data_IF_525604306481
#
_entry.id   IF_525604306481
#
_cell.length_a   1.000
_cell.length_b   1.000
_cell.length_c   1.000
_cell.angle_alpha   90.00
_cell.angle_beta   90.00
_cell.angle_gamma   90.00
#
_symmetry.space_group_name_H-M   'P 1'
#
loop_
_entity.id
_entity.type
_entity.pdbx_description
1 polymer ?
#
# COMPACT_ATOMS: atom_id res chain seq x y z
N UNK A 1 -2.20 0.82 10.31
CA UNK A 1 -3.47 0.44 9.01
C UNK A 1 -3.63 1.52 8.68
N UNK A 2 -4.41 1.54 7.76
CA UNK A 2 -4.89 2.49 6.71
C UNK A 2 -6.50 1.67 6.52
N UNK A 3 -7.65 2.40 6.82
CA UNK A 3 -9.06 2.17 6.33
C UNK A 3 -9.44 3.23 5.81
N UNK A 4 -10.14 2.65 4.35
CA UNK A 4 -10.83 4.21 3.98
C UNK A 4 -12.23 3.49 3.31
N UNK A 5 -13.43 4.54 3.61
CA UNK A 5 -14.69 3.34 3.24
C UNK A 5 -15.13 4.75 2.28
N UNK A 6 -15.77 3.87 1.10
CA UNK A 6 -16.24 5.12 -0.37
C UNK A 6 -17.56 4.86 -0.34
N UNK A 7 -18.24 5.41 -1.24
CA UNK A 7 -19.73 5.18 -1.60
C UNK A 7 -19.42 4.82 -2.87
N UNK A 8 -19.81 3.15 -3.04
CA UNK A 8 -20.02 2.31 -4.14
C UNK A 8 -20.79 2.90 -5.16
N UNK A 9 -21.95 3.47 -5.09
CA UNK A 9 -22.66 3.90 -6.28
C UNK A 9 -22.25 4.16 -7.77
N UNK A 10 -21.00 4.70 -7.43
CA UNK A 10 -20.39 5.09 -9.03
C UNK A 10 -19.59 4.48 -9.76
N UNK A 11 -19.08 3.11 -8.99
CA UNK A 11 -18.27 2.21 -9.50
C UNK A 11 -18.84 1.50 -9.58
N UNK A 12 -18.74 0.04 -11.09
CA UNK A 12 -19.39 -1.02 -10.80
C UNK A 12 -19.21 -2.10 -10.26
N UNK A 13 -17.84 -2.32 -10.34
CA UNK A 13 -16.93 -3.65 -9.59
C UNK A 13 -15.61 -3.26 -8.37
N UNK A 14 -15.82 -4.23 -7.96
CA UNK A 14 -15.10 -4.35 -6.45
C UNK A 14 -13.27 -3.90 -7.10
N UNK A 15 -12.71 -4.44 -7.93
CA UNK A 15 -11.69 -4.15 -8.34
C UNK A 15 -11.04 -2.94 -8.91
N UNK A 16 -12.23 -2.07 -9.19
CA UNK A 16 -11.70 -0.49 -9.35
C UNK A 16 -11.47 0.31 -8.35
N UNK A 17 -11.29 -0.16 -6.98
CA UNK A 17 -11.60 0.66 -5.64
C UNK A 17 -10.06 0.25 -5.38
N UNK A 18 -9.24 -0.61 -6.02
CA UNK A 18 -8.04 -1.00 -5.24
C UNK A 18 -6.90 -0.48 -5.95
N UNK A 19 -7.03 0.50 -6.96
CA UNK A 19 -6.30 1.38 -7.89
C UNK A 19 -5.86 2.52 -7.49
N UNK A 20 -7.32 3.13 -7.50
CA UNK A 20 -7.13 4.54 -7.39
C UNK A 20 -7.15 4.62 -5.47
N UNK A 21 -7.17 4.07 -4.73
CA UNK A 21 -6.57 4.21 -3.73
C UNK A 21 -5.37 3.93 -2.99
N UNK A 22 -4.64 3.02 -3.67
CA UNK A 22 -3.01 2.37 -3.99
C UNK A 22 -2.59 3.43 -4.44
N UNK A 23 -2.63 4.61 -5.78
CA UNK A 23 -2.25 5.36 -6.01
C UNK A 23 -2.49 6.69 -5.39
N UNK A 24 -3.78 6.85 -4.62
CA UNK A 24 -3.27 7.74 -3.56
C UNK A 24 -2.42 8.11 -2.50
N UNK A 25 -2.71 6.67 -1.82
CA UNK A 25 -1.08 6.21 -1.35
C UNK A 25 0.04 6.35 -1.50
N UNK A 26 0.43 6.17 -2.88
CA UNK A 26 1.71 6.52 -3.53
C UNK A 26 1.67 8.08 -3.79
N UNK A 27 0.76 8.74 -4.67
CA UNK A 27 1.32 10.27 -4.19
C UNK A 27 1.52 10.84 -2.76
N UNK A 28 0.32 10.36 -2.04
CA UNK A 28 1.53 10.93 -0.98
C UNK A 28 2.00 10.57 0.07
N UNK A 29 2.63 9.26 -0.84
CA UNK A 29 4.54 8.70 -0.04
C UNK A 29 5.37 10.07 -1.24
N UNK A 30 5.10 9.80 -2.41
CA UNK A 30 5.89 11.01 -3.19
C UNK A 30 5.70 12.49 -2.70
N UNK A 31 4.66 13.16 -2.46
CA UNK A 31 5.22 14.32 -1.35
C UNK A 31 5.84 14.34 -0.30
N UNK A 32 6.15 13.01 0.32
CA UNK A 32 6.78 13.14 1.61
C UNK A 32 8.32 12.63 0.99
N UNK A 33 8.60 12.93 0.18
CA UNK A 33 10.15 12.77 -0.41
C UNK A 33 10.69 11.05 -0.99
N UNK A 34 9.63 10.63 -0.99
CA UNK A 34 9.34 8.81 -1.59
C UNK A 34 9.52 8.70 -2.97
N UNK A 35 9.80 9.39 -3.80
CA UNK A 35 10.13 9.49 -5.28
C UNK A 35 9.59 8.43 -6.02
N UNK A 36 10.55 7.26 -5.59
CA UNK A 36 10.42 5.52 -6.27
C UNK A 36 9.11 5.33 -5.81
N UNK A 37 8.12 5.59 -5.09
CA UNK A 37 6.84 4.97 -4.69
C UNK A 37 5.94 4.80 -5.62
N UNK A 38 5.15 3.54 -6.40
CA UNK A 38 4.47 3.61 -7.41
C UNK A 38 3.40 2.51 -7.30
N UNK A 39 2.57 1.79 -7.71
CA UNK A 39 1.76 0.94 -7.94
C UNK A 39 1.98 -0.01 -8.41
N UNK A 40 2.02 -1.20 -7.90
CA UNK A 40 2.29 -2.68 -8.40
C UNK A 40 1.37 -3.35 -8.38
N UNK A 41 0.96 -4.21 -9.87
CA UNK A 41 0.17 -5.48 -9.51
C UNK A 41 -1.18 -5.11 -9.78
N UNK A 42 -1.87 -5.58 -8.67
CA UNK A 42 -3.60 -5.13 -8.26
C UNK A 42 -3.73 -3.97 -7.38
N UNK A 43 -2.59 -3.84 -6.78
CA UNK A 43 -2.74 -3.31 -5.57
C UNK A 43 -1.59 -2.99 -4.40
N UNK A 44 -0.60 -3.23 -4.74
CA UNK A 44 0.39 -2.95 -3.66
C UNK A 44 1.06 -1.61 -4.20
N UNK A 45 1.58 -0.95 -2.55
CA UNK A 45 2.72 0.37 -3.22
C UNK A 45 3.97 -0.32 -3.20
N UNK A 46 5.07 0.22 -4.00
CA UNK A 46 6.26 -0.41 -4.12
C UNK A 46 7.37 1.03 -3.92
N UNK A 47 8.28 1.11 -3.13
CA UNK A 47 9.43 1.77 -3.15
C UNK A 47 10.67 1.20 -4.28
N UNK A 48 10.81 1.68 -5.67
CA UNK A 48 12.35 1.25 -6.27
C UNK A 48 11.79 -0.51 -6.09
N UNK A 49 10.70 -1.00 -6.62
CA UNK A 49 10.34 -2.23 -6.26
C UNK A 49 10.28 -3.14 -5.53
N UNK A 50 10.08 -2.83 -4.44
CA UNK A 50 10.05 -2.94 -2.92
C UNK A 50 9.17 -2.77 -2.22
N UNK A 51 8.12 -3.54 -1.93
CA UNK A 51 6.99 -3.70 -1.09
C UNK A 51 6.53 -2.77 -0.06
N UNK A 52 6.01 -2.13 -0.16
CA UNK A 52 5.54 -1.58 1.34
C UNK A 52 4.64 -1.34 1.61
N UNK A 53 3.38 -1.71 0.32
CA UNK A 53 1.79 -1.80 0.86
C UNK A 53 1.33 -3.03 0.53
N UNK A 54 0.49 -4.16 0.83
CA UNK A 54 -0.76 -4.55 0.58
C UNK A 54 -1.94 -4.13 1.11
N UNK A 55 -3.00 -4.71 0.32
CA UNK A 55 -4.43 -3.94 0.77
C UNK A 55 -6.12 -4.96 0.46
N UNK A 56 -6.41 -5.36 1.19
CA UNK A 56 -7.47 -6.14 0.99
C UNK A 56 -9.21 -4.79 0.45
N UNK A 57 -9.63 -5.43 0.34
CA UNK A 57 -11.13 -4.71 -0.31
C UNK A 57 -12.11 -5.60 -0.25
N UNK A 58 -13.52 -5.13 0.62
CA UNK A 58 -14.65 -5.55 0.85
C UNK A 58 -15.45 -4.14 -0.33
N UNK A 59 -16.23 -4.82 -1.01
CA UNK A 59 -17.08 -4.28 -2.03
C UNK A 59 -18.33 -4.70 -1.88
N UNK A 60 -19.43 -3.71 -1.74
CA UNK A 60 -20.84 -4.26 -2.22
C UNK A 60 -21.64 -2.48 -3.45
N UNK A 61 -22.68 -3.16 -3.64
CA UNK A 61 -23.42 -1.67 -4.40
C UNK A 61 -23.66 -0.24 -3.54
N UNK A 62 -23.13 -0.41 -2.26
CA UNK A 62 -23.42 0.91 -1.60
C UNK A 62 -22.25 1.38 -1.03
N UNK A 63 -21.29 0.61 -0.60
CA UNK A 63 -19.84 0.66 -0.11
C UNK A 63 -19.11 -0.11 -0.67
N UNK A 64 -17.50 0.49 -0.31
CA UNK A 64 -16.17 -0.44 -0.38
C UNK A 64 -15.67 -0.04 0.45
N UNK A 65 -14.89 -0.70 1.49
CA UNK A 65 -14.40 -0.85 2.33
C UNK A 65 -12.72 -1.49 2.09
N UNK A 66 -11.62 -0.35 1.76
CA UNK A 66 -10.35 -0.35 1.39
C UNK A 66 -9.18 -0.41 3.17
N UNK A 67 -8.81 -1.65 3.30
CA UNK A 67 -8.06 -1.87 3.99
C UNK A 67 -6.32 -2.54 3.79
N UNK A 68 -5.69 -1.44 4.42
CA UNK A 68 -4.06 -1.26 3.70
C UNK A 68 -3.10 -1.68 5.03
N UNK A 69 -2.20 -1.99 4.95
CA UNK A 69 -1.05 -2.34 5.82
C UNK A 69 0.33 -1.65 5.33
N UNK A 70 0.80 -0.44 5.54
CA UNK A 70 1.65 0.05 5.26
C UNK A 70 3.27 -0.02 6.03
N UNK A 71 4.02 -0.29 5.48
CA UNK A 71 5.04 -0.78 6.07
C UNK A 71 6.23 0.35 6.52
N UNK A 72 5.96 1.24 8.20
CA UNK A 72 6.44 2.25 8.03
C UNK A 72 7.66 2.07 8.66
N UNK A 73 8.14 1.14 9.70
CA UNK A 73 9.23 1.02 10.50
C UNK A 73 8.73 -0.94 11.12
N UNK A 74 8.27 -1.35 10.48
CA UNK A 74 8.31 -2.72 11.19
C UNK A 74 9.45 -3.47 11.35
N UNK A 75 9.70 -4.59 11.86
CA UNK A 75 10.94 -5.70 11.95
C UNK A 75 10.37 -6.22 10.90
N UNK A 76 11.43 -6.11 9.79
CA UNK A 76 11.37 -7.39 8.24
C UNK A 76 12.04 -8.55 8.92
N UNK A 77 12.81 -8.48 9.76
CA UNK A 77 13.60 -9.96 9.76
C UNK A 77 12.27 -10.67 10.82
N UNK A 78 11.73 -10.42 11.20
CA UNK A 78 10.36 -11.34 11.58
C UNK A 78 9.58 -11.63 10.79
N UNK A 79 9.19 -10.71 9.81
CA UNK A 79 7.93 -10.87 9.20
C UNK A 79 8.96 -11.83 8.01
N UNK A 80 10.10 -12.13 7.48
CA UNK A 80 10.47 -13.48 6.85
C UNK A 80 10.73 -14.37 7.66
N UNK A 81 10.91 -14.36 8.79
CA UNK A 81 10.72 -15.31 9.84
C UNK A 81 9.18 -16.12 10.08
N UNK A 82 8.67 -15.31 10.08
CA UNK A 82 7.41 -16.03 10.10
C UNK A 82 5.82 -15.60 9.19
N UNK A 83 5.92 -15.65 8.21
CA UNK A 83 5.20 -15.49 7.04
C UNK A 83 5.90 -16.25 6.09
N UNK A 84 5.09 -17.75 5.74
CA UNK A 84 5.80 -18.38 4.46
C UNK A 84 5.48 -18.07 3.48
N UNK A 85 6.24 -18.24 2.77
CA UNK A 85 6.33 -17.62 0.99
C UNK A 85 4.94 -18.31 0.08
N UNK A 86 3.79 -17.11 -0.12
CA UNK A 86 3.04 -17.03 -0.76
C UNK A 86 2.76 -18.47 -1.84
N UNK A 87 1.64 -19.04 -1.96
CA UNK A 87 1.06 -19.50 -2.69
C UNK A 87 0.89 -18.71 -4.46
N UNK A 88 0.68 -17.67 -3.90
CA UNK A 88 0.75 -17.10 -5.13
C UNK A 88 0.85 -15.62 -5.13
N UNK A 89 1.71 -15.30 -6.13
CA UNK A 89 2.36 -13.90 -6.10
C UNK A 89 2.44 -13.13 -7.21
N UNK A 90 2.59 -11.78 -7.22
CA UNK A 90 2.54 -10.81 -7.87
C UNK A 90 4.04 -10.88 -9.10
N UNK A 91 3.62 -10.55 -10.18
CA UNK A 91 4.78 -10.75 -11.37
C UNK A 91 5.80 -9.99 -11.14
N UNK A 92 6.38 -9.05 -10.22
CA UNK A 92 7.32 -8.10 -9.86
C UNK A 92 8.09 -8.94 -8.99
N UNK A 93 6.85 -9.69 -7.72
CA UNK A 93 7.88 -10.25 -6.89
C UNK A 93 8.86 -11.14 -7.82
N UNK A 94 9.19 -12.20 -8.83
CA UNK A 94 10.05 -12.50 -9.37
C UNK A 94 10.70 -14.02 -8.24
N UNK A 95 9.87 -14.35 -7.44
CA UNK A 95 10.78 -15.60 -6.44
C UNK A 95 11.23 -15.39 -5.52
N UNK A 96 11.44 -13.26 -4.80
CA UNK A 96 12.00 -12.96 -4.18
C UNK A 96 11.54 -13.30 -2.77
N UNK A 97 12.72 -13.66 -1.88
CA UNK A 97 11.91 -13.76 -0.18
C UNK A 97 11.27 -12.76 0.19
N UNK A 98 11.02 -13.12 1.24
CA UNK A 98 10.53 -11.44 2.34
C UNK A 98 11.52 -10.41 1.85
N UNK A 99 12.65 -10.63 2.44
CA UNK A 99 14.23 -9.84 2.97
C UNK A 99 13.91 -9.33 1.48
N UNK A 100 14.05 -9.75 -0.01
CA UNK A 100 14.44 -8.98 -0.88
C UNK A 100 13.51 -8.36 -1.76
N UNK A 101 12.05 -8.52 -1.13
CA UNK A 101 10.77 -8.74 -1.37
C UNK A 101 10.47 -6.86 -1.16
N UNK A 102 10.53 -6.98 0.33
CA UNK A 102 9.64 -6.11 1.12
C UNK A 102 11.18 -4.60 1.51
N UNK A 103 10.38 -3.50 1.76
CA UNK A 103 11.02 -2.91 2.76
C UNK A 103 9.97 -1.77 3.01
N UNK A 104 10.67 -1.12 3.97
CA UNK A 104 9.76 0.32 4.99
C UNK A 104 10.03 1.65 4.37
N UNK A 105 8.89 2.35 4.88
CA UNK A 105 9.36 3.88 4.71
C UNK A 105 10.28 4.58 5.42
N UNK A 106 10.83 4.03 6.52
CA UNK A 106 11.90 4.13 7.03
C UNK A 106 13.21 3.81 6.48
N UNK A 107 13.33 2.32 6.14
CA UNK A 107 14.32 2.12 5.41
C UNK A 107 14.73 2.41 3.78
N UNK A 108 13.71 3.36 3.56
CA UNK A 108 13.42 4.30 1.55
C UNK A 108 13.94 5.41 2.39
N UNK A 109 14.15 5.84 3.04
CA UNK A 109 14.65 7.00 3.34
C UNK A 109 13.71 8.26 4.30
N UNK A 110 12.06 7.68 4.47
CA UNK A 110 10.93 8.85 5.10
C UNK A 110 11.53 9.56 6.57
N UNK A 111 12.02 10.39 7.31
CA UNK A 111 12.56 10.79 8.23
C UNK A 111 11.20 11.66 8.62
N UNK A 112 9.90 12.24 8.47
CA UNK A 112 8.81 12.58 9.06
C UNK A 112 8.20 11.89 10.16
N UNK A 113 7.43 12.53 10.68
CA UNK A 113 6.54 11.76 11.85
C UNK A 113 5.57 11.33 11.32
N UNK A 114 4.61 10.46 12.08
CA UNK A 114 3.51 9.89 11.99
C UNK A 114 2.23 10.62 11.21
N UNK A 115 2.40 12.29 12.16
CA UNK A 115 1.24 13.46 11.79
C UNK A 115 1.63 13.82 10.25
N UNK A 116 2.58 14.26 9.97
CA UNK A 116 3.31 14.52 8.60
C UNK A 116 2.52 13.00 7.76
N UNK A 117 2.63 11.80 7.78
CA UNK A 117 2.56 10.42 7.43
C UNK A 117 0.67 10.23 7.42
N UNK A 118 0.19 10.69 8.07
CA UNK A 118 -1.15 11.14 8.53
C UNK A 118 -1.72 12.25 7.07
N UNK A 119 -1.42 13.32 7.58
CA UNK A 119 -1.85 14.25 6.88
C UNK A 119 -1.36 14.20 5.37
N UNK A 120 -0.36 13.81 5.02
CA UNK A 120 -0.32 13.39 3.60
C UNK A 120 -1.39 12.23 2.75
N UNK A 121 -1.50 11.34 3.85
CA UNK A 121 -2.59 10.30 3.53
C UNK A 121 -3.68 10.44 3.27
N UNK A 122 -4.01 11.45 4.16
CA UNK A 122 -5.50 11.91 4.36
C UNK A 122 -6.09 12.68 3.66
N UNK A 123 -5.15 13.73 3.01
CA UNK A 123 -5.32 14.77 1.29
C UNK A 123 -5.72 13.94 0.51
N UNK A 124 -4.68 12.80 0.40
CA UNK A 124 -5.14 12.15 -1.02
C UNK A 124 -5.90 10.91 -1.03
N UNK A 125 -6.07 10.48 0.09
CA UNK A 125 -7.67 9.42 0.17
C UNK A 125 -9.03 10.17 0.28
N UNK A 126 -8.78 11.54 0.96
CA UNK A 126 -10.36 11.91 0.35
C UNK A 126 -10.97 12.70 -0.74
N UNK A 127 -9.31 12.72 -1.84
CA UNK A 127 -9.78 12.60 -3.32
C UNK A 127 -10.39 11.47 -4.57
N UNK A 128 -10.07 10.14 -3.43
CA UNK A 128 -10.62 9.09 -4.41
C UNK A 128 -11.97 9.14 -4.11
#
# INVERSE_FOLDING_TARGET
MITAAYEASRRRFATQWIGPVAEAVARALRSLGLHGAAVRGMGDVAIDDLKVLGSSLYANRQVALYQGSLLVDPDLDRIARYLPHPSREPDYRRGRSHAEFMTSLVRAGYRGDMAALRAALLAELERV
#
